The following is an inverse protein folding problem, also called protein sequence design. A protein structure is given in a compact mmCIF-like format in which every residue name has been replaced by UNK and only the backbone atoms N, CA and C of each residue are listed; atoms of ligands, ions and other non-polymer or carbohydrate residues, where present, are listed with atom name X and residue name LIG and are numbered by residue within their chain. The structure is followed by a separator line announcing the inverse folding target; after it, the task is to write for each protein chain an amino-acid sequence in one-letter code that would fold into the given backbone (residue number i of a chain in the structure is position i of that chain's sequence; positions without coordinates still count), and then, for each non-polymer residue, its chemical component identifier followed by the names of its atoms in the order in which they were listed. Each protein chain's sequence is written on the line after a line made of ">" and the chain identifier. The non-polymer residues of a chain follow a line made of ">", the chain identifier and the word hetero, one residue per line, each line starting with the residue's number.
data_IF_317794173644
#
_entry.id   IF_317794173644
#
_cell.length_a   1.000
_cell.length_b   1.000
_cell.length_c   1.000
_cell.angle_alpha   90.00
_cell.angle_beta   90.00
_cell.angle_gamma   90.00
#
_symmetry.space_group_name_H-M   'P 1'
#
loop_
_entity.id
_entity.type
_entity.pdbx_description
1 polymer ?
#
# COMPACT_ATOMS: atom_id res chain seq x y z
N UNK A 1 12.33 16.29 16.59
CA UNK A 1 10.88 14.76 16.96
C UNK A 1 10.33 15.30 16.37
N UNK A 2 9.42 14.08 15.93
CA UNK A 2 7.90 14.36 15.87
C UNK A 2 7.41 13.96 17.02
N UNK A 3 6.71 14.27 17.72
CA UNK A 3 5.81 13.46 19.11
C UNK A 3 4.78 12.89 18.33
N UNK A 4 4.73 11.49 18.67
CA UNK A 4 3.93 10.71 18.49
C UNK A 4 2.72 11.11 18.62
N UNK A 5 1.81 11.82 17.50
CA UNK A 5 -0.43 11.89 18.33
C UNK A 5 -0.27 10.86 18.61
N UNK A 6 -0.91 10.45 19.14
CA UNK A 6 -1.91 9.18 19.65
C UNK A 6 -3.35 9.29 18.70
N UNK A 7 -3.78 8.18 18.25
CA UNK A 7 -4.27 8.13 17.69
C UNK A 7 -5.69 8.95 18.23
N UNK A 8 -6.22 8.98 19.25
CA UNK A 8 -7.76 9.47 19.81
C UNK A 8 -7.02 10.86 19.96
N UNK A 9 -6.01 11.53 19.94
CA UNK A 9 -5.43 13.12 19.70
C UNK A 9 -5.31 13.43 18.19
N UNK A 10 -5.50 12.35 17.23
CA UNK A 10 -5.52 12.67 15.91
C UNK A 10 -7.32 12.76 15.72
N UNK A 11 -8.02 12.27 16.27
CA UNK A 11 -9.38 11.56 16.08
C UNK A 11 -10.21 13.01 17.20
N UNK A 12 -9.65 13.65 18.03
CA UNK A 12 -9.88 14.97 18.42
C UNK A 12 -9.30 16.21 17.09
N UNK A 13 -8.53 16.17 16.62
CA UNK A 13 -8.34 17.16 15.67
C UNK A 13 -8.92 17.36 14.60
N UNK A 14 -9.54 16.20 13.98
CA UNK A 14 -10.32 15.78 12.99
C UNK A 14 -11.63 16.37 13.49
N UNK A 15 -11.95 16.34 14.74
CA UNK A 15 -13.05 16.81 14.95
C UNK A 15 -13.37 18.39 15.19
N UNK A 16 -12.30 19.17 15.49
CA UNK A 16 -12.03 20.58 15.59
C UNK A 16 -12.19 20.91 13.72
N UNK A 17 -12.14 20.35 13.00
CA UNK A 17 -12.80 20.69 11.76
C UNK A 17 -14.15 21.15 11.28
N UNK A 18 -14.41 21.81 10.57
CA UNK A 18 -15.71 21.70 10.08
C UNK A 18 -16.28 21.24 9.09
N UNK A 19 -17.30 20.35 8.62
CA UNK A 19 -18.13 19.52 7.76
C UNK A 19 -17.56 19.41 6.74
N UNK A 20 -17.47 20.78 6.00
CA UNK A 20 -16.44 20.83 4.84
C UNK A 20 -15.19 20.52 4.66
N UNK A 21 -13.93 20.53 5.44
CA UNK A 21 -12.86 20.30 6.07
C UNK A 21 -12.54 19.23 6.25
N UNK A 22 -13.23 18.40 6.99
CA UNK A 22 -13.47 16.75 6.91
C UNK A 22 -13.53 15.71 6.09
N UNK A 23 -14.46 16.64 5.05
CA UNK A 23 -14.72 16.05 3.58
C UNK A 23 -13.47 16.19 2.76
N UNK A 24 -13.09 17.41 2.70
CA UNK A 24 -11.78 17.36 2.27
C UNK A 24 -10.80 16.72 2.31
N UNK A 25 -10.81 16.12 3.77
CA UNK A 25 -9.72 15.58 4.39
C UNK A 25 -9.76 14.20 3.80
N UNK A 26 -11.02 13.49 3.82
CA UNK A 26 -11.34 11.85 3.59
C UNK A 26 -10.86 11.91 2.37
N UNK A 27 -11.11 12.51 1.59
CA UNK A 27 -11.27 12.81 0.18
C UNK A 27 -9.41 12.94 -0.31
N UNK A 28 -8.78 13.44 0.12
CA UNK A 28 -7.08 13.42 0.23
C UNK A 28 -6.59 12.85 0.99
N UNK A 29 -6.93 11.72 1.96
CA UNK A 29 -6.65 10.51 2.63
C UNK A 29 -6.71 9.71 1.62
N UNK A 30 -7.97 9.40 0.85
CA UNK A 30 -8.08 8.25 0.45
C UNK A 30 -7.22 8.19 -1.02
N UNK A 31 -7.27 9.62 -1.91
CA UNK A 31 -6.55 9.45 -2.77
C UNK A 31 -5.22 9.40 -2.83
N UNK A 32 -4.26 9.38 -1.44
CA UNK A 32 -3.00 9.12 -1.35
C UNK A 32 -2.97 7.85 -0.52
N UNK A 33 -3.92 7.22 -0.17
CA UNK A 33 -3.88 6.05 -0.35
C UNK A 33 -3.68 4.91 -1.73
N UNK A 34 -4.51 5.18 -2.67
CA UNK A 34 -4.69 4.86 -3.65
C UNK A 34 -3.41 5.39 -4.15
N UNK A 35 -2.82 6.18 -4.13
CA UNK A 35 -1.44 6.64 -4.71
C UNK A 35 0.08 5.67 -4.30
N UNK A 36 -0.32 5.58 -2.91
CA UNK A 36 0.78 4.71 -2.58
C UNK A 36 0.17 2.99 -3.07
N UNK A 37 -0.44 2.22 -2.68
CA UNK A 37 -0.68 1.19 -3.39
C UNK A 37 -0.48 1.23 -5.05
N UNK A 38 -0.96 2.01 -5.69
CA UNK A 38 -0.39 2.45 -7.32
C UNK A 38 0.95 2.00 -7.25
N UNK A 39 2.08 3.03 -6.80
CA UNK A 39 3.23 2.83 -6.36
C UNK A 39 3.73 1.27 -5.79
N UNK A 40 3.40 0.95 -4.79
CA UNK A 40 3.58 -0.65 -4.57
C UNK A 40 3.12 -1.58 -5.58
N UNK A 41 2.33 -1.52 -6.51
CA UNK A 41 2.14 -1.98 -8.05
C UNK A 41 3.19 -1.99 -8.76
N UNK A 42 3.32 -0.84 -8.98
CA UNK A 42 4.30 0.06 -9.93
C UNK A 42 5.92 -0.84 -9.42
N UNK A 43 6.09 -0.91 -8.36
CA UNK A 43 7.66 -1.16 -7.83
C UNK A 43 7.51 -3.06 -8.19
N UNK A 44 6.67 -3.63 -7.31
CA UNK A 44 6.50 -5.28 -7.85
C UNK A 44 6.36 -5.52 -9.13
N UNK A 45 5.58 -4.78 -9.90
CA UNK A 45 5.67 -5.12 -11.55
C UNK A 45 7.27 -4.60 -11.95
N UNK A 46 7.68 -4.14 -11.71
CA UNK A 46 9.28 -3.58 -12.06
C UNK A 46 10.26 -4.40 -11.70
N UNK A 47 10.30 -5.22 -10.24
CA UNK A 47 10.87 -6.04 -9.64
C UNK A 47 11.06 -7.48 -10.49
N UNK A 48 9.38 -7.80 -10.78
CA UNK A 48 9.05 -9.24 -11.31
C UNK A 48 9.28 -9.07 -12.73
N UNK A 49 10.08 -8.01 -13.67
CA UNK A 49 9.80 -7.77 -14.79
C UNK A 49 11.73 -8.37 -14.77
N UNK A 50 12.29 -7.71 -13.66
CA UNK A 50 13.62 -7.59 -13.88
C UNK A 50 14.09 -9.41 -12.83
N UNK A 51 13.14 -9.89 -12.29
CA UNK A 51 13.72 -11.01 -11.97
C UNK A 51 13.30 -11.84 -13.11
N UNK A 52 12.52 -11.31 -14.27
CA UNK A 52 12.20 -12.31 -15.33
C UNK A 52 13.15 -12.77 -16.30
N UNK A 53 13.97 -10.88 -16.36
CA UNK A 53 15.14 -10.91 -17.33
C UNK A 53 16.04 -11.67 -17.25
N UNK A 54 16.19 -11.99 -15.47
CA UNK A 54 17.31 -12.32 -14.87
C UNK A 54 17.22 -13.53 -14.90
N UNK A 55 16.08 -14.42 -15.52
CA UNK A 55 15.85 -15.71 -15.13
C UNK A 55 15.81 -15.93 -14.06
N UNK A 56 15.53 -15.30 -12.99
CA UNK A 56 15.70 -15.70 -10.89
C UNK A 56 14.05 -15.90 -11.29
N UNK A 57 13.43 -16.99 -11.77
CA UNK A 57 11.93 -17.55 -12.07
C UNK A 57 11.97 -18.85 -11.76
N UNK A 58 11.28 -19.34 -10.82
CA UNK A 58 10.96 -20.41 -10.52
C UNK A 58 10.45 -21.07 -11.63
N UNK A 59 10.41 -22.19 -12.00
CA UNK A 59 9.66 -22.92 -13.60
C UNK A 59 9.35 -24.15 -12.70
N UNK A 60 8.01 -24.61 -13.24
CA UNK A 60 7.39 -25.81 -12.42
C UNK A 60 6.07 -26.17 -12.96
N UNK A 61 5.75 -27.49 -12.92
CA UNK A 61 4.35 -27.42 -13.30
C UNK A 61 3.57 -27.02 -12.21
N UNK A 62 2.10 -26.76 -12.56
CA UNK A 62 1.12 -25.93 -11.71
C UNK A 62 1.09 -26.60 -10.14
N UNK A 63 1.38 -27.99 -9.94
CA UNK A 63 1.37 -28.66 -8.46
C UNK A 63 2.58 -27.88 -8.05
N UNK A 64 3.60 -27.75 -8.65
CA UNK A 64 4.68 -28.01 -7.52
C UNK A 64 4.98 -26.93 -7.28
N UNK A 65 4.48 -25.25 -8.37
CA UNK A 65 4.04 -24.44 -8.20
C UNK A 65 3.47 -23.80 -6.71
N UNK A 66 2.04 -24.43 -6.76
CA UNK A 66 0.54 -24.65 -5.50
C UNK A 66 1.79 -25.11 -4.48
N UNK A 67 2.29 -25.80 -4.77
CA UNK A 67 2.42 -26.37 -3.06
C UNK A 67 4.06 -25.28 -2.72
N UNK A 68 4.36 -24.87 -3.23
CA UNK A 68 5.44 -23.90 -2.94
C UNK A 68 4.88 -22.66 -2.51
N UNK A 69 3.97 -22.07 -3.23
CA UNK A 69 3.35 -21.13 -2.36
C UNK A 69 2.12 -21.14 -1.55
N UNK A 70 2.04 -22.69 -0.72
CA UNK A 70 1.41 -22.88 0.13
C UNK A 70 2.06 -22.94 1.64
N UNK A 71 3.24 -23.12 1.48
CA UNK A 71 4.02 -23.51 2.39
C UNK A 71 4.48 -21.64 3.31
#
# INVERSE_FOLDING_TARGET
>A
MIKATSFDAILDMIEALSLEEQDALLDIVCRRQAERRRREIAKNIAQAKAEYQAGEVSRGTVYEIITELNK
#
